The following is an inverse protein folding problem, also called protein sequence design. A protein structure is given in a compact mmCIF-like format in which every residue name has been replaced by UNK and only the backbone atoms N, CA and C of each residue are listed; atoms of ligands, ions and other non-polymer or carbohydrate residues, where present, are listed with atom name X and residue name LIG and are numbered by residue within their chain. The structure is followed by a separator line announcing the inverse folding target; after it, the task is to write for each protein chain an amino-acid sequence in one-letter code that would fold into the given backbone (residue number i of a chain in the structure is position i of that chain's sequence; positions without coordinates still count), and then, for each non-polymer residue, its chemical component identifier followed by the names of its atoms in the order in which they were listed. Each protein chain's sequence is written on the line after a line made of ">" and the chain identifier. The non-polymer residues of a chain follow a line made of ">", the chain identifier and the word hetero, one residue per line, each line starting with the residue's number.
data_IF_345210300246
#
_entry.id   IF_345210300246
#
_cell.length_a   1.000
_cell.length_b   1.000
_cell.length_c   1.000
_cell.angle_alpha   90.00
_cell.angle_beta   90.00
_cell.angle_gamma   90.00
#
_symmetry.space_group_name_H-M   'P 1'
#
loop_
_entity.id
_entity.type
_entity.pdbx_description
1 polymer ?
#
# COMPACT_ATOMS: atom_id res chain seq x y z
N UNK A 1 58.37 3.03 62.13
CA UNK A 1 57.43 3.85 61.81
C UNK A 1 57.27 3.27 60.07
N UNK A 2 56.35 2.31 59.81
CA UNK A 2 55.95 1.40 58.53
C UNK A 2 54.63 2.07 58.23
N UNK A 3 54.94 2.81 56.71
CA UNK A 3 53.75 3.26 56.06
C UNK A 3 53.37 2.22 55.19
N UNK A 4 52.34 2.03 55.85
CA UNK A 4 51.20 1.12 55.06
C UNK A 4 50.57 1.81 53.81
N UNK A 5 50.89 1.10 52.10
CA UNK A 5 50.49 1.72 51.16
C UNK A 5 48.61 1.40 50.79
N UNK A 6 48.51 3.11 50.47
CA UNK A 6 46.94 3.18 50.66
C UNK A 6 46.55 2.37 49.10
N UNK A 7 45.41 0.97 49.39
CA UNK A 7 45.18 0.25 48.34
C UNK A 7 44.00 0.79 47.57
N UNK A 8 44.32 1.60 46.40
CA UNK A 8 43.23 2.20 45.81
C UNK A 8 42.17 0.96 44.98
N UNK A 9 41.04 1.14 45.94
CA UNK A 9 40.09 0.35 45.49
C UNK A 9 39.33 0.65 43.81
N UNK A 10 39.12 -0.08 43.27
CA UNK A 10 39.12 -0.97 41.82
C UNK A 10 37.64 -0.14 41.39
N UNK A 11 37.75 0.74 40.46
CA UNK A 11 36.84 1.76 40.12
C UNK A 11 35.37 0.78 39.52
N UNK A 12 34.99 0.19 40.31
CA UNK A 12 33.32 -0.27 40.18
C UNK A 12 32.55 0.39 39.56
N UNK A 13 32.26 1.52 39.14
CA UNK A 13 31.68 2.27 38.16
C UNK A 13 31.59 2.31 36.76
N UNK A 14 33.46 1.78 36.85
CA UNK A 14 33.57 1.41 34.93
C UNK A 14 32.74 1.03 34.53
N UNK A 15 32.61 -0.36 34.93
CA UNK A 15 32.06 -1.63 34.77
C UNK A 15 30.58 -1.56 34.27
N UNK A 16 29.79 -0.73 35.03
CA UNK A 16 28.25 -0.89 34.61
C UNK A 16 28.08 0.06 33.28
N UNK A 17 28.83 0.95 33.51
CA UNK A 17 29.04 2.09 32.43
C UNK A 17 28.93 1.62 31.13
N UNK A 18 30.03 0.96 30.89
CA UNK A 18 30.48 -0.23 29.93
C UNK A 18 29.62 -1.12 29.29
N UNK A 19 28.88 -2.01 30.75
CA UNK A 19 27.69 -2.40 29.66
C UNK A 19 26.25 -2.36 29.63
N UNK A 20 26.09 -1.21 30.29
CA UNK A 20 24.87 -0.09 29.87
C UNK A 20 24.94 0.79 28.15
N UNK A 21 26.27 0.97 28.07
CA UNK A 21 26.38 1.41 26.93
C UNK A 21 26.50 0.50 25.65
N UNK A 22 26.63 -1.04 26.07
CA UNK A 22 26.70 -1.77 24.82
C UNK A 22 25.28 -2.90 25.15
N UNK A 23 24.48 -2.64 25.86
CA UNK A 23 23.08 -2.46 25.43
C UNK A 23 22.02 -2.06 24.70
N UNK A 24 22.57 -0.73 25.20
CA UNK A 24 22.17 0.43 23.98
C UNK A 24 22.40 0.33 22.47
N UNK A 25 23.41 -0.26 22.30
CA UNK A 25 24.19 -0.06 21.02
C UNK A 25 23.29 -1.18 20.52
N UNK A 26 23.17 -2.48 21.41
CA UNK A 26 22.36 -3.90 20.74
C UNK A 26 20.89 -3.41 20.24
N UNK A 27 20.01 -3.21 21.14
CA UNK A 27 18.94 -2.71 21.34
C UNK A 27 19.34 -1.77 20.11
N UNK A 28 19.57 -0.94 20.02
CA UNK A 28 19.46 -0.02 18.94
C UNK A 28 19.30 -0.52 17.11
N UNK A 29 20.79 -1.75 16.98
CA UNK A 29 20.50 -2.37 16.25
C UNK A 29 19.37 -3.28 15.92
N UNK A 30 19.11 -3.69 16.44
CA UNK A 30 18.07 -4.87 16.59
C UNK A 30 16.43 -4.18 16.29
N UNK A 31 16.30 -2.70 16.64
CA UNK A 31 15.36 -1.95 16.61
C UNK A 31 15.90 -1.62 15.19
N UNK A 32 16.85 -0.86 13.97
CA UNK A 32 17.35 -0.56 13.08
C UNK A 32 17.02 -2.17 12.52
N UNK A 33 17.58 -3.19 12.70
CA UNK A 33 16.95 -4.31 11.69
C UNK A 33 15.92 -4.82 11.37
N UNK A 34 14.39 -4.59 12.56
CA UNK A 34 13.37 -4.62 12.88
C UNK A 34 12.52 -3.46 11.59
N UNK A 35 12.96 -2.36 11.93
CA UNK A 35 12.57 -1.17 11.66
C UNK A 35 12.40 -1.05 9.90
N UNK A 36 13.77 -0.81 9.32
CA UNK A 36 14.04 -0.99 8.27
C UNK A 36 13.44 -1.08 7.28
N UNK A 37 12.84 -2.59 6.99
CA UNK A 37 12.16 -3.43 5.97
C UNK A 37 11.13 -2.62 5.95
N UNK A 38 10.25 -2.20 6.95
CA UNK A 38 8.86 -1.47 7.25
C UNK A 38 9.04 -0.45 6.30
N UNK A 39 9.94 0.36 6.66
CA UNK A 39 10.26 2.19 6.34
C UNK A 39 10.34 1.51 4.20
N UNK A 40 11.38 0.49 4.03
CA UNK A 40 11.74 0.40 2.45
C UNK A 40 10.94 -0.21 1.95
N UNK A 41 9.25 -1.11 2.36
CA UNK A 41 8.54 -1.04 2.04
C UNK A 41 7.20 -0.19 1.96
N UNK A 42 6.98 1.21 2.85
CA UNK A 42 6.19 1.65 2.41
C UNK A 42 6.71 2.63 1.95
N UNK A 43 7.95 3.37 1.28
CA UNK A 43 8.33 3.87 0.22
C UNK A 43 8.59 3.46 -1.49
N UNK A 44 8.70 2.10 -1.07
CA UNK A 44 8.75 1.30 -2.57
C UNK A 44 6.77 0.84 -2.66
N UNK A 45 5.98 1.11 -2.05
CA UNK A 45 4.56 0.55 -2.06
C UNK A 45 4.02 2.15 -3.00
N UNK A 46 4.65 3.39 -1.87
CA UNK A 46 3.99 4.76 -2.46
C UNK A 46 4.66 5.05 -3.75
N UNK A 47 6.04 4.76 -4.18
CA UNK A 47 6.39 5.10 -5.04
C UNK A 47 5.63 4.35 -6.75
N UNK A 48 5.09 3.21 -6.19
CA UNK A 48 3.80 2.31 -7.16
C UNK A 48 2.55 2.86 -7.08
N UNK A 49 2.14 3.61 -6.74
CA UNK A 49 0.58 4.01 -6.55
C UNK A 49 0.38 5.55 -6.49
N UNK A 50 -0.27 5.64 -7.30
CA UNK A 50 -0.64 7.23 -8.46
C UNK A 50 -1.30 8.31 -6.59
N UNK A 51 -1.86 8.85 -7.30
CA UNK A 51 -2.61 10.03 -6.46
C UNK A 51 -4.58 9.25 -5.96
N UNK A 52 -4.50 9.97 -4.77
CA UNK A 52 -6.10 8.77 -4.61
C UNK A 52 -7.11 10.25 -5.04
N UNK A 53 -7.77 9.35 -6.26
CA UNK A 53 -9.23 10.45 -6.73
C UNK A 53 -10.39 9.82 -6.04
N UNK A 54 -11.33 11.08 -6.01
CA UNK A 54 -12.28 10.75 -4.93
C UNK A 54 -13.48 11.34 -5.59
N UNK A 55 -14.55 10.83 -6.06
CA UNK A 55 -15.67 10.88 -6.95
C UNK A 55 -17.22 10.70 -5.76
N UNK A 56 -18.28 11.81 -6.09
CA UNK A 56 -19.16 11.61 -5.58
C UNK A 56 -20.15 11.36 -6.77
N UNK A 57 -21.40 10.45 -6.22
CA UNK A 57 -22.23 9.79 -6.94
C UNK A 57 -23.44 10.43 -6.74
N UNK A 58 -24.11 11.11 -7.54
CA UNK A 58 -25.48 11.63 -7.68
C UNK A 58 -27.03 10.64 -6.63
N UNK A 59 -26.87 9.46 -7.66
CA UNK A 59 -27.33 8.55 -7.11
C UNK A 59 -26.71 7.25 -7.37
N UNK A 60 -26.37 6.88 -5.65
CA UNK A 60 -25.81 5.39 -5.48
C UNK A 60 -26.49 4.31 -5.79
N UNK A 61 -25.65 3.28 -6.35
CA UNK A 61 -26.46 1.88 -6.42
C UNK A 61 -26.02 1.56 -5.44
N UNK A 62 -26.87 0.24 -4.71
CA UNK A 62 -26.67 -0.51 -3.67
C UNK A 62 -25.51 -1.05 -3.42
N UNK A 63 -24.81 -1.47 -4.45
CA UNK A 63 -23.54 -1.85 -4.26
C UNK A 63 -22.67 -1.41 -5.66
N UNK A 64 -21.42 -2.01 -5.83
CA UNK A 64 -20.15 -1.17 -6.46
C UNK A 64 -20.80 -2.39 -7.52
N UNK A 65 -21.36 -1.46 -8.72
CA UNK A 65 -21.24 -2.27 -10.12
C UNK A 65 -20.06 -2.07 -10.89
N UNK A 66 -20.66 -3.12 -11.92
CA UNK A 66 -18.52 -3.16 -12.86
C UNK A 66 -19.03 -1.90 -13.78
N UNK A 67 -20.62 -1.42 -13.97
CA UNK A 67 -20.62 -0.47 -15.26
C UNK A 67 -19.53 0.80 -14.69
N UNK A 68 -20.10 1.01 -12.75
CA UNK A 68 -19.95 2.28 -12.16
C UNK A 68 -18.47 2.04 -12.03
N UNK A 69 -17.69 0.80 -11.70
CA UNK A 69 -16.24 0.78 -11.25
C UNK A 69 -15.47 0.69 -12.35
N UNK A 70 -15.87 0.65 -13.86
CA UNK A 70 -15.01 0.45 -15.41
C UNK A 70 -15.41 2.34 -15.59
N UNK A 71 -16.27 3.39 -15.96
CA UNK A 71 -16.34 4.15 -16.01
C UNK A 71 -15.67 5.59 -14.90
N UNK A 72 -15.74 4.91 -13.54
CA UNK A 72 -14.95 5.91 -12.94
C UNK A 72 -13.63 5.35 -12.59
N UNK A 73 -13.08 4.10 -12.94
CA UNK A 73 -11.65 3.92 -13.29
C UNK A 73 -10.99 4.41 -14.54
N UNK A 74 -12.03 4.63 -15.75
CA UNK A 74 -11.40 5.27 -16.68
C UNK A 74 -11.23 6.28 -16.67
N UNK A 75 -12.16 7.04 -15.54
CA UNK A 75 -11.63 8.58 -15.43
C UNK A 75 -10.33 9.32 -14.94
N UNK A 76 -10.38 8.44 -13.46
CA UNK A 76 -8.73 8.30 -13.00
C UNK A 76 -7.57 8.48 -14.20
N UNK A 77 -7.76 7.06 -14.85
CA UNK A 77 -6.89 6.69 -15.69
C UNK A 77 -6.67 8.08 -16.63
N UNK A 78 -7.86 8.97 -17.01
CA UNK A 78 -7.66 10.20 -17.41
C UNK A 78 -6.91 10.85 -17.04
N UNK A 79 -7.54 11.47 -15.34
CA UNK A 79 -6.93 12.35 -15.00
C UNK A 79 -5.80 12.34 -14.74
N UNK A 80 -4.88 11.12 -14.32
CA UNK A 80 -3.09 10.67 -14.74
C UNK A 80 -2.99 10.42 -15.58
N UNK A 81 -3.00 11.00 -16.77
CA UNK A 81 -2.54 11.23 -18.15
C UNK A 81 -2.41 9.83 -18.88
N UNK A 82 -3.09 8.65 -18.68
CA UNK A 82 -3.26 7.52 -19.28
C UNK A 82 -4.74 7.33 -20.03
N UNK A 83 -5.06 8.58 -21.30
CA UNK A 83 -6.46 8.30 -21.75
C UNK A 83 -6.27 7.74 -22.90
N UNK A 84 -7.29 7.92 -23.55
CA UNK A 84 -7.13 7.44 -25.34
C UNK A 84 -7.43 5.58 -25.46
N UNK A 85 -7.27 5.47 -26.97
CA UNK A 85 -7.54 4.23 -27.55
C UNK A 85 -6.44 2.61 -26.74
N UNK A 86 -5.16 3.57 -26.42
CA UNK A 86 -3.86 3.26 -25.75
C UNK A 86 -3.89 2.17 -24.66
N UNK A 87 -5.46 2.38 -23.73
CA UNK A 87 -5.37 1.66 -22.67
C UNK A 87 -7.26 1.00 -22.69
N UNK A 88 -6.71 -0.16 -22.60
CA UNK A 88 -8.10 -0.65 -22.72
C UNK A 88 -8.08 -1.77 -21.52
N UNK A 89 -9.54 -1.75 -20.58
CA UNK A 89 -9.52 -2.40 -19.37
C UNK A 89 -9.64 -4.07 -20.36
N UNK A 90 -9.05 -4.83 -19.42
CA UNK A 90 -9.29 -6.03 -19.75
C UNK A 90 -10.46 -6.88 -18.98
N UNK A 91 -10.86 -7.69 -20.24
CA UNK A 91 -11.65 -8.88 -19.36
C UNK A 91 -11.19 -9.57 -18.37
N UNK A 92 -12.16 -9.87 -16.97
CA UNK A 92 -11.77 -10.98 -15.58
C UNK A 92 -13.09 -11.15 -15.09
N UNK A 93 -13.85 -12.29 -15.84
CA UNK A 93 -15.06 -12.47 -15.57
C UNK A 93 -15.28 -13.86 -13.99
N UNK A 94 -13.94 -13.61 -13.34
CA UNK A 94 -13.93 -14.38 -12.28
C UNK A 94 -14.68 -13.97 -11.07
N UNK A 95 -14.85 -12.60 -11.11
CA UNK A 95 -15.83 -12.93 -9.92
C UNK A 95 -17.43 -12.48 -10.27
N UNK A 96 -18.02 -12.60 -9.22
CA UNK A 96 -19.44 -12.12 -9.55
C UNK A 96 -20.54 -11.16 -8.31
N UNK A 97 -21.14 -10.27 -8.92
CA UNK A 97 -21.55 -8.98 -8.15
C UNK A 97 -22.78 -9.45 -7.51
N UNK A 98 -23.13 -9.06 -6.32
CA UNK A 98 -24.39 -9.50 -4.62
C UNK A 98 -25.50 -9.86 -5.61
N UNK A 99 -25.65 -9.33 -6.81
CA UNK A 99 -26.86 -9.90 -7.41
C UNK A 99 -26.83 -11.27 -8.11
N UNK A 100 -25.85 -12.04 -8.47
CA UNK A 100 -25.77 -12.79 -8.51
C UNK A 100 -24.67 -13.02 -10.63
N UNK A 101 -25.10 -11.69 -10.90
CA UNK A 101 -24.38 -11.52 -12.29
C UNK A 101 -22.95 -11.02 -12.59
N UNK A 102 -22.08 -12.05 -13.67
CA UNK A 102 -21.15 -12.13 -13.59
C UNK A 102 -20.50 -10.63 -13.71
N UNK A 103 -19.40 -10.50 -13.27
CA UNK A 103 -18.40 -9.13 -13.55
C UNK A 103 -17.78 -9.47 -14.96
N UNK A 104 -17.35 -8.49 -15.55
CA UNK A 104 -17.07 -8.13 -16.94
C UNK A 104 -15.14 -7.71 -16.50
N UNK A 105 -15.58 -7.03 -15.63
CA UNK A 105 -14.23 -6.07 -15.81
C UNK A 105 -13.65 -5.91 -14.26
N UNK A 106 -14.47 -6.07 -13.18
CA UNK A 106 -14.21 -5.40 -12.14
C UNK A 106 -13.91 -7.26 -11.36
N UNK A 107 -12.67 -6.95 -10.95
CA UNK A 107 -12.51 -8.38 -10.37
C UNK A 107 -12.96 -7.93 -8.73
N UNK A 108 -13.50 -8.20 -8.07
CA UNK A 108 -14.48 -7.88 -6.38
C UNK A 108 -13.20 -8.55 -5.40
N UNK A 109 -13.08 -8.04 -4.21
CA UNK A 109 -12.46 -8.51 -2.85
C UNK A 109 -13.59 -9.34 -2.44
N UNK A 110 -13.20 -10.55 -2.02
CA UNK A 110 -14.25 -11.39 -1.55
C UNK A 110 -14.55 -11.31 -0.22
N UNK A 111 -14.07 -9.92 0.34
CA UNK A 111 -14.72 -10.09 1.77
C UNK A 111 -14.94 -8.90 1.56
N UNK A 112 -15.19 -7.68 0.74
CA UNK A 112 -15.49 -6.51 0.90
C UNK A 112 -16.15 -6.12 -0.78
N UNK A 113 -17.40 -6.51 -1.38
CA UNK A 113 -18.07 -6.63 -2.28
C UNK A 113 -18.25 -4.80 -3.30
N UNK A 114 -17.69 -4.19 -2.50
CA UNK A 114 -17.56 -2.73 -3.05
C UNK A 114 -16.16 -2.21 -3.26
N UNK A 115 -15.07 -3.53 -3.23
CA UNK A 115 -13.85 -2.89 -3.14
C UNK A 115 -13.49 -4.36 -4.05
N UNK A 116 -12.66 -3.86 -5.03
CA UNK A 116 -11.98 -4.47 -6.31
C UNK A 116 -10.88 -3.99 -6.94
N UNK A 117 -10.30 -3.98 -7.89
CA UNK A 117 -10.04 -3.58 -9.09
C UNK A 117 -10.35 -3.70 -10.59
N UNK A 118 -9.68 -2.94 -11.48
CA UNK A 118 -10.11 -3.02 -12.69
C UNK A 118 -8.21 -3.01 -13.36
N UNK A 119 -8.20 -4.05 -14.13
CA UNK A 119 -6.81 -4.39 -14.70
C UNK A 119 -7.08 -3.52 -16.36
N UNK A 120 -6.02 -2.48 -16.61
CA UNK A 120 -5.61 -1.63 -17.82
C UNK A 120 -4.59 -2.11 -18.43
N UNK A 121 -4.54 -2.50 -19.71
CA UNK A 121 -3.16 -3.09 -20.65
C UNK A 121 -3.43 -2.02 -21.89
N UNK A 122 -1.79 -1.55 -21.68
CA UNK A 122 -1.44 -1.06 -23.06
C UNK A 122 -0.49 -1.91 -24.08
N UNK A 123 -1.10 -1.93 -25.01
CA UNK A 123 -0.93 -3.20 -26.13
C UNK A 123 0.40 -2.81 -27.31
N UNK A 124 0.47 -1.48 -27.16
CA UNK A 124 2.06 -0.84 -27.58
C UNK A 124 3.22 -0.45 -26.59
N UNK A 125 2.77 -0.39 -25.41
CA UNK A 125 3.63 -0.58 -24.50
C UNK A 125 4.08 -1.57 -23.83
N UNK A 126 3.60 -2.57 -24.11
CA UNK A 126 3.67 -3.62 -23.11
C UNK A 126 3.35 -3.46 -21.66
N UNK A 127 2.82 -2.80 -20.99
CA UNK A 127 2.56 -2.21 -19.87
C UNK A 127 0.88 -2.51 -19.40
N UNK A 128 0.72 -3.04 -18.14
CA UNK A 128 -0.62 -2.88 -17.13
C UNK A 128 -0.60 -1.84 -16.32
N UNK A 129 -1.61 -1.33 -16.23
CA UNK A 129 -2.08 -0.67 -14.68
C UNK A 129 -3.26 -1.29 -14.30
N UNK A 130 -3.55 -0.96 -12.79
CA UNK A 130 -4.57 -1.58 -12.00
C UNK A 130 -5.05 -0.32 -11.20
N UNK A 131 -6.52 -0.49 -11.64
CA UNK A 131 -7.27 1.38 -11.06
C UNK A 131 -7.87 0.09 -9.76
N UNK A 132 -7.58 0.33 -8.86
CA UNK A 132 -7.73 0.14 -7.22
C UNK A 132 -9.22 1.05 -6.61
N UNK A 133 -10.08 0.21 -6.99
CA UNK A 133 -11.43 0.78 -6.54
C UNK A 133 -12.24 0.36 -5.07
N UNK A 134 -12.95 1.70 -4.78
CA UNK A 134 -13.48 1.38 -3.39
C UNK A 134 -14.89 2.26 -3.57
N UNK A 135 -16.18 1.66 -3.13
CA UNK A 135 -17.54 2.56 -2.93
C UNK A 135 -17.93 2.23 -1.75
N UNK A 136 -18.39 3.29 -1.00
CA UNK A 136 -19.31 3.95 0.26
C UNK A 136 -19.71 5.01 -0.14
N UNK A 137 -20.86 4.86 0.04
CA UNK A 137 -22.14 5.65 1.13
C UNK A 137 -21.89 6.78 -0.44
N UNK A 138 -22.11 6.47 -1.58
CA UNK A 138 -22.16 7.34 -2.75
C UNK A 138 -20.55 8.21 -3.22
N UNK A 139 -19.66 7.71 -1.95
CA UNK A 139 -18.49 7.90 -2.21
C UNK A 139 -17.21 7.04 -2.87
N UNK A 140 -17.05 7.13 -4.50
CA UNK A 140 -16.27 6.40 -5.19
C UNK A 140 -14.66 6.96 -5.23
N UNK A 141 -13.90 6.03 -4.57
CA UNK A 141 -12.36 6.00 -4.71
C UNK A 141 -11.96 5.37 -5.33
N UNK A 142 -10.46 6.08 -5.99
CA UNK A 142 -9.93 5.58 -6.98
C UNK A 142 -8.37 5.36 -6.80
N UNK A 143 -7.70 4.51 -6.97
CA UNK A 143 -5.98 4.90 -7.05
C UNK A 143 -5.50 3.87 -8.11
N UNK A 144 -4.40 4.46 -9.07
CA UNK A 144 -3.46 3.72 -10.08
C UNK A 144 -2.53 3.22 -9.57
N UNK A 145 -1.77 2.06 -9.56
CA UNK A 145 -1.23 1.31 -9.68
C UNK A 145 -0.41 0.33 -10.59
N UNK A 146 1.01 0.63 -10.56
CA UNK A 146 1.53 -0.26 -11.40
C UNK A 146 2.07 -1.49 -10.78
N UNK A 147 1.27 -2.60 -11.66
CA UNK A 147 1.75 -3.95 -12.06
C UNK A 147 3.35 -4.52 -12.28
N UNK A 148 3.45 -5.26 -11.31
CA UNK A 148 4.55 -5.78 -11.32
C UNK A 148 4.63 -6.76 -12.60
#
# INVERSE_FOLDING_TARGET
>A
MHLYPEEVAPNSRLHHMRRSALFIVVLGVVAGIALLPRIINSWVVQSRSGPLHVYHIDDPPDFLTDDLAISTAQKAMEQDGFSGPLWSPIEDDRTASPNGSRDTYLVRNAINPNHGYILFWNEQEKRSRIVQIEFDDGRMTCQLWISK
#
